data_IF_680041525375
#
_entry.id   IF_680041525375
#
_cell.length_a   1.000
_cell.length_b   1.000
_cell.length_c   1.000
_cell.angle_alpha   90.00
_cell.angle_beta   90.00
_cell.angle_gamma   90.00
#
_symmetry.space_group_name_H-M   'P 1'
#
loop_
_entity.id
_entity.type
_entity.pdbx_description
1 polymer ?
#
# COMPACT_ATOMS: atom_id res chain seq x y z
N UNK A 1 1.40 -9.13 -8.20
CA UNK A 1 1.79 -8.18 -7.00
C UNK A 1 0.25 -8.02 -6.05
N UNK A 2 -0.27 -7.85 -5.09
CA UNK A 2 -1.27 -7.51 -4.51
C UNK A 2 -1.62 -5.70 -4.75
N UNK A 3 -2.17 -4.65 -4.83
CA UNK A 3 -1.91 -4.09 -4.93
C UNK A 3 -3.09 -3.06 -4.09
N UNK A 4 -2.86 -1.51 -3.70
CA UNK A 4 -3.89 -0.32 -3.81
C UNK A 4 -3.04 1.07 -4.20
N UNK A 5 -4.54 1.36 -4.80
CA UNK A 5 -3.78 2.75 -5.40
C UNK A 5 -4.53 3.52 -4.01
N UNK A 6 -3.81 4.88 -3.75
CA UNK A 6 -4.29 5.62 -2.43
C UNK A 6 -4.36 7.44 -3.75
N UNK A 7 -5.28 7.97 -3.58
CA UNK A 7 -5.55 9.24 -4.35
C UNK A 7 -5.79 10.27 -3.44
N UNK A 8 -4.94 11.33 -3.21
CA UNK A 8 -5.40 12.38 -2.63
C UNK A 8 -4.30 13.61 -2.54
N UNK A 9 -4.39 14.72 -2.07
CA UNK A 9 -3.50 15.66 -2.00
C UNK A 9 -3.20 16.26 -0.23
N UNK A 10 -1.71 16.27 0.05
CA UNK A 10 -0.77 16.28 -0.99
C UNK A 10 -0.34 14.77 -1.03
N UNK A 11 0.57 14.35 -1.82
CA UNK A 11 1.44 13.28 -2.05
C UNK A 11 1.84 12.27 -0.90
N UNK A 12 2.17 12.85 -0.09
CA UNK A 12 2.15 11.75 1.42
C UNK A 12 0.90 11.56 1.95
N UNK A 13 -0.54 12.19 1.77
CA UNK A 13 -1.84 11.54 1.94
C UNK A 13 -2.33 10.44 1.17
N UNK A 14 -1.69 10.26 0.04
CA UNK A 14 -1.72 9.51 -1.47
C UNK A 14 -0.80 8.32 -0.66
N UNK A 15 -0.05 8.22 -0.17
CA UNK A 15 1.07 7.15 -0.05
C UNK A 15 0.25 6.75 0.91
N UNK A 16 0.43 7.76 2.08
CA UNK A 16 -0.40 6.66 3.60
C UNK A 16 -1.66 6.03 3.10
N UNK A 17 -2.69 6.57 2.85
CA UNK A 17 -3.65 5.94 2.11
C UNK A 17 -3.45 4.89 1.45
N UNK A 18 -2.50 4.61 0.74
CA UNK A 18 -2.04 3.40 -0.28
C UNK A 18 -1.73 1.74 1.25
N UNK A 19 -0.74 2.84 1.41
CA UNK A 19 -0.27 1.97 2.04
C UNK A 19 -1.33 1.51 3.78
N UNK A 20 -1.62 2.00 4.06
CA UNK A 20 -2.77 1.77 5.58
C UNK A 20 -3.95 0.60 5.08
N UNK A 21 -4.46 1.07 3.69
CA UNK A 21 -5.20 0.15 3.19
C UNK A 21 -4.56 -1.06 2.77
N UNK A 22 -3.53 -1.39 2.05
CA UNK A 22 -2.40 -2.77 1.96
C UNK A 22 -2.47 -3.16 3.11
N UNK A 23 -2.28 -3.02 4.19
CA UNK A 23 -1.91 -3.31 5.69
C UNK A 23 -3.11 -4.32 6.06
N UNK A 24 -4.39 -3.19 6.10
CA UNK A 24 -5.71 -3.90 6.06
C UNK A 24 -6.47 -4.97 5.32
N UNK A 25 -5.96 -4.79 4.53
CA UNK A 25 -6.17 -5.95 3.40
C UNK A 25 -5.30 -7.26 3.37
N UNK A 26 -3.82 -7.35 4.08
CA UNK A 26 -3.34 -8.40 4.48
C UNK A 26 -3.69 -8.83 5.66
N UNK A 27 -4.45 -7.88 6.62
CA UNK A 27 -4.80 -8.67 7.73
C UNK A 27 -6.24 -9.28 7.57
N UNK A 28 -7.05 -8.83 6.85
CA UNK A 28 -8.33 -9.35 6.46
C UNK A 28 -8.27 -10.32 5.81
N UNK A 29 -8.02 -10.29 4.75
CA UNK A 29 -8.19 -11.56 3.70
C UNK A 29 -6.59 -12.74 4.17
N UNK A 30 -5.69 -12.56 4.70
CA UNK A 30 -4.35 -12.93 4.22
C UNK A 30 -3.94 -13.40 5.72
N UNK A 31 -4.94 -12.85 6.76
CA UNK A 31 -4.23 -13.53 8.35
C UNK A 31 -3.11 -12.78 9.27
N UNK A 32 -2.50 -12.11 8.59
CA UNK A 32 -1.51 -11.31 9.23
C UNK A 32 -1.82 -10.14 10.13
N UNK A 33 -1.13 -10.42 11.67
CA UNK A 33 -0.99 -9.84 12.33
C UNK A 33 -0.59 -8.40 12.34
N UNK A 34 -1.35 -7.10 12.65
CA UNK A 34 -1.43 -5.35 11.65
C UNK A 34 0.39 -5.17 12.07
N UNK A 35 1.14 -5.26 13.03
CA UNK A 35 2.06 -5.23 13.41
C UNK A 35 3.36 -5.60 12.40
N UNK A 36 3.20 -6.55 12.38
CA UNK A 36 3.84 -7.96 11.49
C UNK A 36 3.67 -7.42 9.77
N UNK A 37 2.41 -6.93 9.41
CA UNK A 37 2.05 -6.53 8.27
C UNK A 37 2.78 -5.63 7.73
N UNK A 38 2.77 -4.35 9.05
CA UNK A 38 3.12 -3.63 8.35
C UNK A 38 5.01 -3.83 8.86
N UNK A 39 5.44 -4.20 9.52
CA UNK A 39 7.07 -4.57 9.20
C UNK A 39 7.32 -5.74 8.19
N UNK A 40 6.66 -6.21 7.54
CA UNK A 40 7.19 -7.03 6.11
C UNK A 40 6.89 -6.21 5.18
N UNK A 41 5.96 -5.51 4.99
CA UNK A 41 5.46 -4.26 3.79
C UNK A 41 6.28 -3.39 4.12
N UNK A 42 7.32 -2.90 5.19
CA UNK A 42 8.29 -2.03 5.11
C UNK A 42 9.90 -2.40 4.67
N UNK A 43 10.02 -3.72 4.24
CA UNK A 43 10.63 -4.40 3.81
C UNK A 43 10.76 -4.96 2.37
N UNK A 44 9.50 -5.11 1.65
CA UNK A 44 9.10 -6.26 0.88
C UNK A 44 8.38 -5.29 0.03
N UNK A 45 7.81 -4.11 0.36
CA UNK A 45 7.00 -3.37 -0.64
C UNK A 45 7.22 -3.04 -1.17
N UNK A 46 6.46 -2.70 -2.27
CA UNK A 46 7.21 -1.59 -3.80
C UNK A 46 6.25 -0.39 -3.52
N UNK A 47 6.51 0.49 -3.97
CA UNK A 47 5.33 1.66 -4.46
C UNK A 47 5.85 2.83 -5.69
N UNK A 48 4.66 2.73 -6.39
CA UNK A 48 5.02 3.29 -8.05
C UNK A 48 3.40 4.92 -7.48
N UNK A 49 4.64 6.35 -7.89
CA UNK A 49 3.45 7.40 -8.52
C UNK A 49 2.78 7.27 -9.60
N UNK A 50 2.05 6.67 -9.67
CA UNK A 50 1.03 6.88 -10.94
C UNK A 50 0.88 8.05 -11.53
N UNK A 51 0.22 9.11 -10.73
CA UNK A 51 0.23 10.66 -10.76
C UNK A 51 0.88 11.37 -10.06
N UNK A 52 1.52 12.59 -10.44
CA UNK A 52 1.67 13.93 -9.66
C UNK A 52 1.23 14.85 -10.49
N UNK A 53 0.39 14.90 -11.14
CA UNK A 53 -0.45 15.87 -12.38
C UNK A 53 -2.47 16.17 -11.99
N UNK A 54 -2.73 15.28 -11.56
CA UNK A 54 -4.06 15.25 -11.48
C UNK A 54 -4.15 16.16 -10.25
N UNK A 55 -5.80 16.75 -10.41
CA UNK A 55 -6.05 17.04 -8.59
C UNK A 55 -6.01 16.68 -7.52
N UNK A 56 -5.77 15.36 -7.61
CA UNK A 56 -5.62 14.35 -6.68
C UNK A 56 -3.85 13.57 -7.06
N UNK A 57 -3.14 13.66 -6.47
CA UNK A 57 -2.12 12.36 -6.76
C UNK A 57 -2.48 10.99 -6.57
N UNK A 58 -2.02 10.00 -7.10
CA UNK A 58 -2.06 8.70 -6.90
C UNK A 58 -0.72 7.91 -6.88
N UNK A 59 -0.60 7.39 -5.43
CA UNK A 59 0.22 6.19 -5.19
C UNK A 59 -0.21 4.95 -5.43
N UNK A 60 0.35 4.17 -5.86
CA UNK A 60 -0.04 2.28 -5.56
C UNK A 60 1.31 1.99 -4.93
N UNK A 61 0.96 1.28 -3.78
CA UNK A 61 1.69 0.71 -2.99
C UNK A 61 1.36 -0.77 -3.48
N UNK A 62 2.39 -1.84 -3.56
CA UNK A 62 2.92 -3.02 -3.26
C UNK A 62 3.22 -4.30 -2.88
N UNK A 63 2.48 -4.97 -2.80
CA UNK A 63 3.15 -6.41 -1.89
C UNK A 63 3.60 -7.51 -3.17
N UNK A 64 4.52 -7.97 -3.05
CA UNK A 64 4.93 -9.55 -4.03
C UNK A 64 3.77 -10.50 -3.27
N UNK A 65 3.19 -11.29 -4.11
CA UNK A 65 2.52 -12.18 -3.84
C UNK A 65 3.38 -13.58 -3.33
N UNK A 66 4.72 -13.62 -3.66
CA UNK A 66 5.21 -14.72 -3.15
C UNK A 66 5.81 -14.44 -1.68
N UNK A 67 4.88 -13.66 -0.75
CA UNK A 67 5.09 -13.45 0.70
C UNK A 67 3.55 -14.09 1.40
N UNK A 68 2.78 -13.96 0.50
CA UNK A 68 1.48 -14.65 0.88
C UNK A 68 1.79 -15.94 1.34
N UNK A 69 0.35 -15.95 2.60
CA UNK A 69 0.09 -17.63 3.11
C UNK A 69 -0.23 -18.30 1.73
#
# INVERSE_FOLDING_TARGET
>A
YLMVAGSARPLMDALRIAHVELIKWLVADYGFEKWEALQVLSQVGRMRVGNVVDPNYTIVAKFPKKYLP
#
